data_IF_885595900300
#
_entry.id   IF_885595900300
#
_cell.length_a   1.000
_cell.length_b   1.000
_cell.length_c   1.000
_cell.angle_alpha   90.00
_cell.angle_beta   90.00
_cell.angle_gamma   90.00
#
_symmetry.space_group_name_H-M   'P 1'
#
loop_
_entity.id
_entity.type
_entity.pdbx_description
1 polymer ?
#
# COMPACT_ATOMS: atom_id res chain seq x y z
N UNK A 1 44.07 -82.57 9.02
CA UNK A 1 43.62 -81.08 9.70
C UNK A 1 44.25 -80.60 9.28
N UNK A 2 43.09 -79.45 8.70
CA UNK A 2 43.31 -78.25 8.33
C UNK A 2 42.29 -77.31 8.52
N UNK A 3 41.67 -76.90 9.18
CA UNK A 3 40.81 -75.42 9.06
C UNK A 3 41.14 -74.58 7.92
N UNK A 4 40.50 -74.49 7.45
CA UNK A 4 40.36 -73.22 6.75
C UNK A 4 38.99 -72.37 6.97
N UNK A 5 39.11 -71.27 7.72
CA UNK A 5 38.62 -70.36 7.91
C UNK A 5 37.83 -69.60 6.59
N UNK A 6 37.10 -69.61 6.36
CA UNK A 6 36.18 -68.77 5.22
C UNK A 6 36.07 -67.80 5.55
N UNK A 7 36.51 -66.63 5.71
CA UNK A 7 35.77 -65.57 5.84
C UNK A 7 35.01 -65.01 4.99
N UNK A 8 33.56 -65.23 4.89
CA UNK A 8 32.45 -64.35 4.39
C UNK A 8 32.74 -62.63 4.76
N UNK A 9 33.01 -61.95 4.08
CA UNK A 9 32.86 -60.42 3.84
C UNK A 9 31.96 -60.28 3.74
N UNK A 10 31.10 -59.76 4.74
CA UNK A 10 29.75 -58.91 4.59
C UNK A 10 29.90 -57.94 4.19
N UNK A 11 29.33 -57.50 3.01
CA UNK A 11 29.75 -55.79 2.48
C UNK A 11 28.50 -55.38 2.58
N UNK A 12 28.33 -54.76 3.53
CA UNK A 12 27.02 -53.49 4.23
C UNK A 12 27.53 -52.78 3.35
N UNK A 13 26.42 -52.57 1.99
CA UNK A 13 26.33 -51.09 1.19
C UNK A 13 25.16 -50.03 2.30
N UNK A 14 25.95 -49.45 2.37
CA UNK A 14 25.01 -48.44 3.08
C UNK A 14 24.74 -47.32 1.87
N UNK A 15 23.33 -47.43 1.65
CA UNK A 15 22.88 -46.99 0.83
C UNK A 15 21.96 -45.94 1.55
N UNK A 16 23.38 -44.46 1.72
CA UNK A 16 23.10 -43.15 1.79
C UNK A 16 22.19 -42.67 0.72
N UNK A 17 20.56 -43.10 1.26
CA UNK A 17 19.96 -41.89 0.37
C UNK A 17 19.88 -40.90 0.83
N UNK A 18 20.30 -39.66 0.16
CA UNK A 18 20.32 -38.30 0.60
C UNK A 18 19.01 -37.79 0.01
N UNK A 19 18.20 -37.93 1.29
CA UNK A 19 17.11 -36.83 1.03
C UNK A 19 16.90 -35.93 0.61
N UNK A 20 17.38 -35.23 -0.51
CA UNK A 20 17.10 -33.98 -1.02
C UNK A 20 15.84 -33.41 -0.47
N UNK A 21 15.74 -32.66 0.66
CA UNK A 21 14.88 -31.47 1.10
C UNK A 21 14.68 -30.89 -0.13
N UNK A 22 13.97 -31.15 -1.27
CA UNK A 22 13.58 -29.57 -1.77
C UNK A 22 12.47 -29.01 -1.09
N UNK A 23 13.31 -27.58 -0.27
CA UNK A 23 12.72 -26.37 0.10
C UNK A 23 11.97 -25.76 -0.93
N UNK A 24 10.93 -26.02 -0.70
CA UNK A 24 9.90 -24.98 -1.95
C UNK A 24 9.69 -24.12 -1.32
N UNK A 25 10.75 -22.71 -1.42
CA UNK A 25 10.55 -21.33 -1.43
C UNK A 25 9.38 -21.01 -1.61
N UNK A 26 8.23 -21.33 -1.58
CA UNK A 26 6.90 -20.45 -1.79
C UNK A 26 7.47 -18.95 -1.60
N UNK A 27 8.37 -18.37 -2.70
CA UNK A 27 7.64 -17.14 -2.87
C UNK A 27 6.49 -16.54 -2.74
N UNK A 28 6.47 -16.06 -1.38
CA UNK A 28 5.15 -15.37 -1.30
C UNK A 28 5.46 -14.05 -1.70
N UNK A 29 4.80 -13.89 -2.80
CA UNK A 29 4.60 -12.69 -3.60
C UNK A 29 4.28 -11.07 -2.47
N UNK A 30 5.61 -10.83 -1.94
CA UNK A 30 5.29 -9.57 -0.77
C UNK A 30 4.52 -8.87 -1.51
N UNK A 31 3.11 -8.27 -0.81
CA UNK A 31 2.38 -7.43 -1.38
C UNK A 31 3.44 -5.89 -2.18
N UNK A 32 2.92 -5.99 -3.38
CA UNK A 32 3.76 -5.02 -3.68
C UNK A 32 3.28 -3.18 -2.82
N UNK A 33 4.93 -2.78 -2.68
CA UNK A 33 4.58 -1.32 -1.97
C UNK A 33 3.56 -0.54 -2.68
N UNK A 34 2.42 -0.27 -1.78
CA UNK A 34 1.65 0.78 -2.31
C UNK A 34 2.07 2.14 -2.72
N UNK A 35 1.93 2.85 -3.51
CA UNK A 35 2.05 3.80 -3.85
C UNK A 35 1.78 5.22 -2.94
N UNK A 36 2.62 6.40 -3.03
CA UNK A 36 2.20 7.64 -2.69
C UNK A 36 1.10 8.76 -3.32
N UNK A 37 -0.33 8.96 -3.46
CA UNK A 37 -0.99 9.76 -4.09
C UNK A 37 -0.54 11.26 -3.12
N UNK A 38 0.34 12.06 -3.67
CA UNK A 38 0.88 12.98 -2.93
C UNK A 38 0.39 13.88 -3.34
N UNK A 39 -0.73 15.08 -2.76
CA UNK A 39 -1.18 16.79 -2.88
C UNK A 39 -0.72 17.12 -2.25
N UNK A 40 -0.59 18.57 -2.70
CA UNK A 40 -0.35 19.71 -1.61
C UNK A 40 -1.13 20.53 -1.98
N UNK A 41 -1.09 21.58 -0.71
CA UNK A 41 -2.72 22.58 -0.90
C UNK A 41 -1.78 23.57 -0.54
N UNK A 42 -1.63 24.70 -1.34
CA UNK A 42 -0.44 25.93 -1.26
C UNK A 42 -1.03 27.06 -0.56
N UNK A 43 0.36 27.94 0.27
CA UNK A 43 -0.25 28.86 0.57
C UNK A 43 -1.50 29.97 -0.13
N UNK A 44 -2.61 30.50 0.50
CA UNK A 44 -3.21 31.26 -0.20
C UNK A 44 -4.73 30.59 -0.48
N UNK A 45 -5.05 29.03 -0.90
CA UNK A 45 -6.08 28.58 -1.29
C UNK A 45 -7.20 28.64 -0.24
N UNK A 46 -6.94 28.96 0.67
CA UNK A 46 -8.07 29.67 1.56
C UNK A 46 -9.39 30.51 0.95
N UNK A 47 -8.50 31.27 0.97
CA UNK A 47 -8.43 33.01 0.33
C UNK A 47 -8.76 32.90 -1.19
N UNK A 48 -8.30 32.30 -1.98
CA UNK A 48 -8.78 32.02 -3.28
C UNK A 48 -10.40 31.21 -3.38
N UNK A 49 -10.67 30.35 -2.54
CA UNK A 49 -11.58 29.77 -2.40
C UNK A 49 -12.91 30.72 -1.95
N UNK A 50 -12.44 31.55 -0.48
CA UNK A 50 -13.69 32.56 -0.50
C UNK A 50 -13.90 33.73 -1.60
N UNK A 51 -13.08 34.16 -2.18
CA UNK A 51 -13.30 34.88 -3.23
C UNK A 51 -14.02 33.69 -4.64
N UNK A 52 -14.29 33.08 -4.58
CA UNK A 52 -15.10 32.36 -5.46
C UNK A 52 -13.88 31.52 -6.69
N UNK A 53 -12.42 31.40 -6.20
CA UNK A 53 -11.52 30.92 -7.22
C UNK A 53 -12.08 29.24 -7.46
N UNK A 54 -10.99 28.91 -7.89
CA UNK A 54 -11.26 27.66 -8.52
C UNK A 54 -9.51 27.09 -7.94
N UNK A 55 -9.60 26.14 -7.25
CA UNK A 55 -8.50 25.38 -6.92
C UNK A 55 -8.06 23.53 -7.05
N UNK A 56 -7.37 23.45 -8.16
CA UNK A 56 -7.37 22.41 -8.70
C UNK A 56 -6.17 21.27 -8.46
N UNK A 57 -6.39 20.60 -6.75
CA UNK A 57 -5.11 20.29 -6.25
C UNK A 57 -5.18 18.49 -6.03
N UNK A 58 -6.75 18.37 -6.66
CA UNK A 58 -6.94 16.79 -6.30
C UNK A 58 -8.16 16.47 -7.24
N UNK A 59 -8.18 15.36 -7.79
CA UNK A 59 -9.45 15.18 -8.81
C UNK A 59 -10.56 14.95 -8.13
N UNK A 60 -11.25 15.08 -8.53
CA UNK A 60 -12.76 14.84 -7.92
C UNK A 60 -12.91 13.16 -7.69
N UNK A 61 -12.44 12.17 -8.71
CA UNK A 61 -12.70 11.07 -8.41
C UNK A 61 -11.12 10.65 -8.43
N UNK A 62 -10.81 10.24 -7.29
CA UNK A 62 -9.64 9.39 -7.29
C UNK A 62 -9.73 7.78 -6.90
N UNK A 63 -8.84 7.36 -7.79
CA UNK A 63 -8.51 5.49 -7.90
C UNK A 63 -7.23 5.32 -7.12
N UNK A 64 -7.64 4.29 -6.24
CA UNK A 64 -6.20 3.74 -5.43
C UNK A 64 -6.27 2.25 -5.36
N UNK A 65 -5.45 1.91 -4.64
CA UNK A 65 -5.35 0.39 -4.24
C UNK A 65 -4.92 -0.27 -3.07
N UNK A 66 -5.49 -1.18 -2.53
CA UNK A 66 -5.23 -1.79 -1.27
C UNK A 66 -3.80 -1.23 -0.76
N UNK A 67 -3.08 -0.53 0.02
CA UNK A 67 -1.51 -0.48 0.50
C UNK A 67 -1.56 1.13 0.02
N UNK A 68 -2.14 1.22 -0.69
CA UNK A 68 -1.40 2.84 -1.50
C UNK A 68 -1.88 3.69 -0.24
N UNK A 69 -1.40 4.64 -0.44
CA UNK A 69 -1.56 6.11 0.78
C UNK A 69 -2.00 7.13 -0.23
N UNK A 70 -2.59 7.95 0.57
CA UNK A 70 -2.90 9.46 0.68
C UNK A 70 -2.19 10.24 1.08
N UNK A 71 -1.24 11.45 0.43
CA UNK A 71 -0.65 12.13 1.41
C UNK A 71 -0.98 13.25 0.81
N UNK A 72 -1.90 14.37 2.25
CA UNK A 72 -1.98 15.62 1.50
C UNK A 72 -1.07 16.44 2.59
N UNK A 73 -0.43 17.36 1.77
CA UNK A 73 0.46 18.60 2.63
C UNK A 73 -0.30 19.70 2.34
N UNK A 74 -1.01 20.14 4.01
CA UNK A 74 -1.11 21.67 3.67
C UNK A 74 -0.30 22.41 4.35
N UNK A 75 -0.16 23.56 3.14
CA UNK A 75 0.52 24.56 3.28
C UNK A 75 0.27 25.73 3.65
N UNK A 76 -1.61 25.78 3.48
CA UNK A 76 -1.78 26.89 3.98
C UNK A 76 -2.43 27.38 5.40
N UNK A 77 -3.02 28.40 5.77
CA UNK A 77 -2.89 28.60 6.79
C UNK A 77 -3.88 28.06 7.54
N UNK A 78 -5.34 27.84 6.66
CA UNK A 78 -6.35 27.19 7.27
C UNK A 78 -6.13 25.95 6.96
N UNK A 79 -7.61 24.65 8.00
CA UNK A 79 -7.82 23.60 7.92
C UNK A 79 -8.33 23.26 6.58
N UNK A 80 -8.74 22.45 5.79
CA UNK A 80 -9.14 22.05 4.66
C UNK A 80 -9.94 20.48 5.15
N UNK A 81 -10.96 20.20 4.63
CA UNK A 81 -11.98 19.15 4.31
C UNK A 81 -10.92 18.49 2.95
N UNK A 82 -10.98 17.12 3.14
CA UNK A 82 -10.05 16.22 2.10
C UNK A 82 -11.13 15.04 2.38
N UNK A 83 -11.82 14.69 1.50
CA UNK A 83 -12.69 13.27 1.63
C UNK A 83 -13.40 13.45 3.41
N UNK A 84 -13.44 12.25 4.29
CA UNK A 84 -13.42 11.75 5.48
C UNK A 84 -12.61 12.63 6.40
N UNK A 85 -11.67 13.22 5.61
CA UNK A 85 -10.60 14.00 6.82
C UNK A 85 -10.63 15.29 6.94
N UNK A 86 -9.96 16.22 7.62
CA UNK A 86 -9.60 17.47 8.03
C UNK A 86 -8.10 17.13 8.18
N UNK A 87 -7.70 18.08 7.47
CA UNK A 87 -5.94 18.48 7.25
C UNK A 87 -6.00 19.73 8.16
N UNK A 88 -5.42 19.75 9.19
CA UNK A 88 -4.87 21.33 9.83
C UNK A 88 -3.89 21.92 8.89
N UNK A 89 -4.24 23.20 8.98
CA UNK A 89 -3.34 24.11 8.66
C UNK A 89 -1.71 23.66 9.05
N UNK A 90 -0.62 23.55 8.19
CA UNK A 90 0.68 23.59 8.38
C UNK A 90 1.15 21.85 8.39
N UNK A 91 -0.06 20.66 8.42
CA UNK A 91 0.41 19.77 8.79
C UNK A 91 0.02 18.96 7.36
N UNK A 92 1.02 17.46 7.37
CA UNK A 92 1.09 16.67 6.63
C UNK A 92 -0.02 15.27 7.01
N UNK A 93 -0.94 15.14 6.24
CA UNK A 93 -1.58 13.86 6.38
C UNK A 93 -1.41 12.87 6.10
N UNK A 94 -1.54 11.91 6.56
CA UNK A 94 -0.84 10.42 5.47
C UNK A 94 -2.19 9.62 5.99
N UNK A 95 -2.86 8.44 5.03
CA UNK A 95 -3.76 7.93 5.29
C UNK A 95 -3.55 6.95 4.70
N UNK A 96 -3.56 5.23 5.05
CA UNK A 96 -3.22 4.06 4.27
C UNK A 96 -4.53 3.45 3.77
N UNK A 97 -5.00 2.83 2.24
CA UNK A 97 -6.10 2.53 2.40
C UNK A 97 -5.85 0.69 2.43
N UNK A 98 -6.69 0.57 3.24
CA UNK A 98 -6.44 -1.29 4.06
C UNK A 98 -7.32 -2.07 3.01
N UNK A 99 -8.57 -0.99 3.00
CA UNK A 99 -9.78 -1.86 2.33
C UNK A 99 -10.45 -2.02 1.10
N UNK A 100 -11.23 -2.91 0.51
CA UNK A 100 -11.74 -2.50 -0.69
C UNK A 100 -12.58 -1.45 -0.52
N UNK A 101 -13.25 -0.38 -1.02
CA UNK A 101 -14.33 0.19 -0.90
C UNK A 101 -14.92 1.46 -1.71
N UNK A 102 -15.53 2.23 -1.67
CA UNK A 102 -15.69 3.86 -1.88
C UNK A 102 -16.26 4.38 -0.83
N UNK A 103 -15.26 5.86 -1.01
CA UNK A 103 -15.35 6.77 0.17
C UNK A 103 -16.07 8.03 -0.77
N UNK A 104 -17.53 8.22 -0.46
CA UNK A 104 -18.40 9.17 -1.08
C UNK A 104 -18.54 10.70 0.14
N UNK A 105 -17.66 11.47 -0.02
CA UNK A 105 -17.77 12.86 0.57
C UNK A 105 -17.46 13.87 0.05
N UNK A 106 -16.96 14.74 1.04
CA UNK A 106 -16.66 15.77 0.56
C UNK A 106 -15.97 16.78 0.49
N UNK A 107 -14.46 17.37 -0.22
CA UNK A 107 -13.38 18.02 -0.14
C UNK A 107 -14.11 19.50 -0.36
N UNK A 108 -13.25 20.47 0.65
CA UNK A 108 -13.42 22.26 0.54
C UNK A 108 -12.77 22.64 -0.69
N UNK A 109 -11.50 21.77 -1.16
CA UNK A 109 -10.80 22.83 -2.22
C UNK A 109 -11.70 22.38 -3.34
N UNK A 110 -12.98 21.97 -3.36
CA UNK A 110 -13.83 21.86 -4.83
C UNK A 110 -14.99 22.42 -4.26
N UNK A 111 -15.18 23.67 -3.71
CA UNK A 111 -15.85 24.41 -3.48
C UNK A 111 -17.26 23.66 -2.58
N UNK A 112 -18.20 24.67 -2.92
CA UNK A 112 -19.22 24.58 -2.14
C UNK A 112 -20.49 22.64 -2.41
N UNK A 113 -20.05 22.98 -3.48
CA UNK A 113 -20.85 21.45 -3.79
C UNK A 113 -19.43 20.64 -4.58
N UNK A 114 -18.45 20.28 -3.30
CA UNK A 114 -17.08 19.43 -3.69
C UNK A 114 -17.19 18.09 -3.27
N UNK A 115 -17.78 17.37 -3.67
CA UNK A 115 -18.17 16.05 -4.05
C UNK A 115 -16.68 15.29 -3.94
N UNK A 116 -16.16 14.30 -3.71
CA UNK A 116 -15.05 13.53 -3.61
C UNK A 116 -15.10 12.83 -3.31
N UNK A 117 -14.67 11.61 -4.54
CA UNK A 117 -15.15 10.19 -4.40
C UNK A 117 -13.08 9.41 -4.61
N UNK A 118 -13.50 8.61 -3.66
CA UNK A 118 -11.68 7.71 -3.75
C UNK A 118 -12.89 6.18 -3.66
N UNK A 119 -12.64 5.41 -4.71
CA UNK A 119 -12.30 4.12 -5.68
C UNK A 119 -11.15 3.56 -4.94
N UNK A 120 -11.62 2.59 -3.84
CA UNK A 120 -10.06 1.92 -3.42
C UNK A 120 -10.51 0.69 -4.04
N UNK A 121 -9.34 0.02 -5.16
CA UNK A 121 -9.37 -1.13 -5.42
C UNK A 121 -8.56 -2.86 -4.82
N UNK A 122 -8.75 -3.86 -5.56
CA UNK A 122 -8.06 -4.74 -5.26
C UNK A 122 -6.61 -4.77 -5.33
N UNK A 123 -5.32 -5.03 -4.38
CA UNK A 123 -4.22 -4.57 -4.79
C UNK A 123 -3.66 -5.99 -6.07
N UNK A 124 -3.39 -5.64 -6.95
CA UNK A 124 -2.79 -6.82 -7.90
C UNK A 124 -1.20 -7.24 -7.04
N UNK A 125 -1.52 -8.50 -6.69
CA UNK A 125 -0.29 -9.43 -6.92
C UNK A 125 0.57 -9.34 -8.02
#
# INVERSE_FOLDING_TARGET
MRRRLLWLGLIVIAAAGAATLAVVMTRGSSPSAGIDHRFVVPVGTGATLDAGGVVAILPRDLEVRVGDRIVVVNEDSRSHGVGPWTVPAGVTFTFRFKAVGRYDSHCSLHGANGRFFIDVLPNVA
#
